data_IF_890258887083
#
_entry.id   IF_890258887083
#
_cell.length_a   1.000
_cell.length_b   1.000
_cell.length_c   1.000
_cell.angle_alpha   90.00
_cell.angle_beta   90.00
_cell.angle_gamma   90.00
#
_symmetry.space_group_name_H-M   'P 1'
#
loop_
_entity.id
_entity.type
_entity.pdbx_description
1 polymer ?
#
# COMPACT_ATOMS: atom_id res chain seq x y z
N UNK A 1 10.31 47.17 0.03
CA UNK A 1 9.15 46.53 0.52
C UNK A 1 9.23 44.97 -0.50
N UNK A 2 9.91 44.25 0.10
CA UNK A 2 9.84 42.25 -0.17
C UNK A 2 8.59 41.81 0.00
N UNK A 3 8.19 41.37 -0.62
CA UNK A 3 6.82 40.91 -0.11
C UNK A 3 7.56 38.90 -0.38
N UNK A 4 8.03 38.25 0.92
CA UNK A 4 8.13 36.85 1.18
C UNK A 4 6.67 35.85 0.58
N UNK A 5 6.09 35.40 -0.81
CA UNK A 5 5.52 35.03 -0.75
C UNK A 5 5.71 33.61 0.29
N UNK A 6 4.59 33.02 0.81
CA UNK A 6 4.33 31.83 1.95
C UNK A 6 3.88 31.53 0.80
N UNK A 7 4.53 30.02 0.11
CA UNK A 7 3.90 28.96 -0.63
C UNK A 7 3.43 28.18 0.46
N UNK A 8 1.97 27.95 1.51
CA UNK A 8 1.72 27.32 1.65
C UNK A 8 1.43 25.97 0.93
N UNK A 9 2.32 24.74 0.91
CA UNK A 9 1.97 23.88 0.25
C UNK A 9 0.54 23.02 0.88
N UNK A 10 -0.46 23.18 0.25
CA UNK A 10 -1.97 22.46 0.29
C UNK A 10 -1.61 20.89 0.24
N UNK A 11 -1.89 20.58 2.09
CA UNK A 11 -1.82 19.03 1.98
C UNK A 11 -2.53 18.47 0.91
N UNK A 12 -2.25 17.67 0.10
CA UNK A 12 -3.23 17.06 -0.64
C UNK A 12 -3.48 15.46 -0.14
N UNK A 13 -5.10 15.80 0.55
CA UNK A 13 -5.31 14.78 1.17
C UNK A 13 -5.80 13.76 0.13
N UNK A 14 -4.39 12.60 -0.19
CA UNK A 14 -4.53 11.65 -1.34
C UNK A 14 -6.08 10.72 -0.19
N UNK A 15 -6.92 10.05 -1.13
CA UNK A 15 -7.98 9.39 -0.58
C UNK A 15 -7.08 7.86 -0.90
N UNK A 16 -6.85 7.11 -0.31
CA UNK A 16 -5.93 6.10 -0.35
C UNK A 16 -6.96 4.76 -0.39
N UNK A 17 -6.57 3.70 -1.75
CA UNK A 17 -7.35 2.73 -1.61
C UNK A 17 -6.86 1.20 -1.56
N UNK A 18 -7.37 0.04 -1.13
CA UNK A 18 -7.06 -0.95 -1.16
C UNK A 18 -7.00 -1.63 -2.48
N UNK A 19 -6.35 -2.03 -3.42
CA UNK A 19 -6.61 -2.93 -5.01
C UNK A 19 -5.80 -3.97 -4.91
N UNK A 20 -6.82 -4.87 -5.55
CA UNK A 20 -6.46 -6.47 -5.86
C UNK A 20 -6.35 -6.50 -7.25
N UNK A 21 -6.15 -7.29 -7.62
CA UNK A 21 -6.41 -8.14 -9.39
C UNK A 21 -7.82 -8.27 -9.47
N UNK A 22 -8.81 -8.09 -10.66
CA UNK A 22 -9.87 -7.93 -10.87
C UNK A 22 -10.73 -9.04 -10.69
N UNK A 23 -9.52 -10.59 -10.92
CA UNK A 23 -9.92 -11.39 -11.35
C UNK A 23 -10.17 -12.19 -9.76
N UNK A 24 -9.38 -11.47 -8.72
CA UNK A 24 -9.58 -12.14 -6.99
C UNK A 24 -11.27 -12.14 -6.83
N UNK A 25 -11.42 -13.03 -6.02
CA UNK A 25 -13.03 -13.41 -5.87
C UNK A 25 -12.92 -12.24 -5.09
N UNK A 26 -12.55 -11.45 -3.88
CA UNK A 26 -12.96 -10.67 -2.98
C UNK A 26 -13.40 -9.34 -3.85
N UNK A 27 -14.87 -8.95 -2.72
CA UNK A 27 -15.31 -8.30 -3.42
C UNK A 27 -15.41 -6.64 -2.35
N UNK A 28 -15.37 -7.00 -1.11
CA UNK A 28 -15.05 -5.64 -0.03
C UNK A 28 -13.94 -6.61 1.10
N UNK A 29 -13.46 -5.52 1.99
CA UNK A 29 -11.98 -5.72 2.96
C UNK A 29 -12.06 -4.72 3.50
N UNK A 30 -12.19 -5.18 5.05
CA UNK A 30 -11.72 -4.15 6.29
C UNK A 30 -10.70 -3.80 5.79
N UNK A 31 -10.06 -2.14 5.97
CA UNK A 31 -8.43 -2.16 6.52
C UNK A 31 -7.71 -2.61 7.46
N UNK A 32 -8.63 -3.13 8.37
CA UNK A 32 -7.72 -3.82 9.64
C UNK A 32 -7.41 -5.17 9.37
N UNK A 33 -8.47 -6.53 8.45
CA UNK A 33 -8.58 -7.24 7.49
C UNK A 33 -6.97 -7.02 6.70
N UNK A 34 -6.80 -6.13 5.81
CA UNK A 34 -5.71 -6.10 5.29
C UNK A 34 -4.55 -5.44 5.50
N UNK A 35 -4.25 -4.75 6.73
CA UNK A 35 -3.09 -5.00 7.46
C UNK A 35 -2.67 -6.26 7.60
N UNK A 36 -3.17 -7.72 7.95
CA UNK A 36 -2.66 -8.55 8.06
C UNK A 36 -1.37 -9.38 7.18
N UNK A 37 -2.07 -8.78 5.52
CA UNK A 37 -0.79 -9.17 4.71
C UNK A 37 0.54 -7.92 4.50
N UNK A 38 -0.16 -7.02 4.91
CA UNK A 38 1.39 -5.87 5.27
C UNK A 38 1.99 -6.21 6.25
N UNK A 39 1.66 -6.59 7.43
CA UNK A 39 2.53 -7.18 8.62
C UNK A 39 2.28 -8.68 8.41
N UNK A 40 2.60 -9.39 7.26
CA UNK A 40 3.10 -10.48 6.78
C UNK A 40 2.92 -11.46 8.20
N UNK A 41 1.35 -11.61 8.52
CA UNK A 41 0.49 -12.25 10.12
C UNK A 41 -0.60 -12.96 9.49
N UNK A 42 -0.63 -13.08 7.58
CA UNK A 42 -1.52 -14.26 7.12
C UNK A 42 -0.49 -13.93 5.64
N UNK A 43 -0.14 -15.08 4.77
CA UNK A 43 -0.29 -15.51 3.66
C UNK A 43 -1.28 -15.68 2.40
N UNK A 44 -2.20 -15.35 2.56
CA UNK A 44 -3.40 -15.56 1.38
C UNK A 44 -4.04 -14.50 0.82
N UNK A 45 -2.87 -13.11 0.54
CA UNK A 45 -2.32 -12.73 -0.34
C UNK A 45 -0.96 -11.71 -0.39
N UNK A 46 -0.27 -11.98 -1.18
CA UNK A 46 0.92 -11.49 -1.82
C UNK A 46 0.86 -9.68 -1.99
N UNK A 47 1.49 -9.11 -0.64
CA UNK A 47 1.81 -7.69 -0.61
C UNK A 47 3.01 -7.01 -1.84
N UNK A 48 1.97 -6.09 -2.58
CA UNK A 48 3.32 -5.03 -3.55
C UNK A 48 3.60 -4.03 -2.40
N UNK A 49 4.50 -3.08 -2.35
CA UNK A 49 4.81 -2.38 -1.05
C UNK A 49 5.20 -0.97 -2.00
N UNK A 50 4.99 0.33 -2.00
CA UNK A 50 5.49 1.30 -2.68
C UNK A 50 6.76 1.42 -2.03
N UNK A 51 8.10 2.11 -2.59
CA UNK A 51 9.24 2.62 -2.18
C UNK A 51 9.36 3.12 -0.68
N UNK A 52 9.96 2.97 0.24
CA UNK A 52 10.06 3.31 1.48
C UNK A 52 9.93 4.67 2.10
N UNK A 53 10.58 5.75 1.05
CA UNK A 53 10.37 6.64 0.86
C UNK A 53 9.16 7.89 0.32
N UNK A 54 8.26 6.49 -0.28
CA UNK A 54 7.31 7.12 -0.85
C UNK A 54 5.95 7.46 0.11
N UNK A 55 5.70 8.93 -0.24
CA UNK A 55 4.84 9.46 1.05
C UNK A 55 3.67 8.98 1.46
N UNK A 56 3.15 8.15 0.18
CA UNK A 56 2.11 6.99 0.84
C UNK A 56 2.34 5.85 1.28
N UNK A 57 3.37 5.52 1.32
CA UNK A 57 3.57 4.60 2.55
C UNK A 57 3.29 4.95 3.60
N UNK A 58 4.21 6.07 4.24
CA UNK A 58 4.05 6.47 5.24
C UNK A 58 2.47 6.86 5.77
N UNK A 59 1.58 7.23 5.02
CA UNK A 59 0.24 7.85 4.98
C UNK A 59 -0.76 6.04 5.44
N UNK A 60 -0.12 4.90 4.47
CA UNK A 60 -1.30 3.80 4.49
C UNK A 60 -0.63 3.29 6.12
N UNK A 61 1.43 2.88 5.91
CA UNK A 61 1.43 2.41 7.43
C UNK A 61 0.87 2.94 8.71
N UNK A 62 0.78 4.30 8.48
CA UNK A 62 -0.04 4.95 9.73
C UNK A 62 -1.40 4.58 9.81
N UNK A 63 -2.56 4.65 8.82
CA UNK A 63 -3.65 5.05 8.81
C UNK A 63 -4.26 3.17 9.26
N UNK A 64 -3.68 2.09 8.59
CA UNK A 64 -3.89 0.71 8.43
C UNK A 64 -3.04 -0.22 9.21
N UNK A 65 -1.30 0.14 9.59
CA UNK A 65 -0.68 -0.65 10.36
C UNK A 65 -0.84 -0.22 11.83
N UNK A 66 -1.47 1.51 12.13
CA UNK A 66 -0.57 1.56 12.99
C UNK A 66 0.75 1.70 13.31
N UNK A 67 1.80 1.80 11.95
CA UNK A 67 3.16 1.53 12.18
C UNK A 67 3.79 2.66 11.67
N UNK A 68 5.29 3.00 11.78
CA UNK A 68 5.84 3.96 10.44
C UNK A 68 6.98 2.85 9.64
N UNK A 69 6.90 2.92 8.30
CA UNK A 69 8.04 2.42 7.35
C UNK A 69 8.69 1.30 7.78
N UNK A 70 9.21 2.23 8.68
CA UNK A 70 10.83 1.68 8.98
C UNK A 70 10.52 0.36 10.11
N UNK A 71 9.51 0.19 10.80
CA UNK A 71 8.83 -0.65 11.78
C UNK A 71 8.08 -1.83 11.17
N UNK A 72 7.61 -1.26 10.34
CA UNK A 72 6.91 -2.69 9.28
C UNK A 72 7.86 -3.61 8.08
N UNK A 73 9.06 -2.61 7.89
CA UNK A 73 10.13 -3.20 7.36
C UNK A 73 11.06 -4.27 8.22
N UNK A 74 11.43 -3.37 9.24
CA UNK A 74 12.04 -4.03 10.88
C UNK A 74 10.98 -5.72 10.96
N UNK A 75 9.62 -5.35 10.76
CA UNK A 75 8.60 -6.42 10.66
C UNK A 75 9.25 -7.48 10.07
N UNK A 76 9.16 -7.28 8.72
CA UNK A 76 9.43 -8.51 7.80
C UNK A 76 10.88 -8.76 7.86
N UNK A 77 11.89 -7.95 8.32
CA UNK A 77 13.04 -8.78 8.57
C UNK A 77 13.20 -9.69 9.15
N UNK A 78 12.73 -9.76 10.48
CA UNK A 78 11.94 -11.13 11.30
C UNK A 78 11.25 -11.98 11.02
N UNK A 79 10.49 -11.54 9.92
CA UNK A 79 9.65 -12.42 9.42
C UNK A 79 11.36 -13.54 8.31
N UNK A 80 11.77 -12.62 7.81
CA UNK A 80 12.45 -13.38 6.61
C UNK A 80 13.63 -14.53 7.36
N UNK A 81 14.12 -13.26 8.23
CA UNK A 81 15.48 -13.92 9.54
C UNK A 81 15.04 -15.08 9.60
N UNK A 82 13.99 -15.43 10.48
CA UNK A 82 13.46 -16.86 10.61
C UNK A 82 12.86 -17.91 9.75
N UNK A 83 12.94 -17.45 8.07
CA UNK A 83 12.09 -18.13 7.27
C UNK A 83 10.41 -18.59 7.29
N UNK A 84 9.83 -17.53 7.96
CA UNK A 84 8.43 -17.58 8.18
C UNK A 84 7.29 -16.59 7.34
N UNK A 85 8.30 -15.65 6.13
CA UNK A 85 7.98 -15.18 4.97
C UNK A 85 9.03 -15.02 4.11
N UNK A 86 8.40 -14.11 3.05
CA UNK A 86 9.28 -13.74 1.55
C UNK A 86 9.02 -12.16 2.26
N UNK A 87 9.77 -11.20 2.26
CA UNK A 87 9.61 -9.96 2.09
C UNK A 87 8.23 -8.92 0.82
N UNK A 88 7.71 -8.09 1.04
CA UNK A 88 7.21 -7.75 -0.23
C UNK A 88 7.97 -6.86 -1.16
N UNK A 89 7.64 -7.17 -2.25
CA UNK A 89 7.91 -6.34 -3.74
C UNK A 89 7.36 -5.01 -3.30
N UNK A 90 8.62 -3.76 -3.37
CA UNK A 90 8.68 -2.53 -3.47
C UNK A 90 8.90 -2.28 -5.06
N UNK A 91 7.84 -1.31 -5.10
CA UNK A 91 7.66 -0.84 -6.76
C UNK A 91 7.92 0.94 -6.53
N UNK A 92 8.48 1.56 -7.65
CA UNK A 92 8.52 3.27 -7.41
C UNK A 92 7.29 3.94 -7.73
N UNK A 93 6.26 3.83 -8.68
CA UNK A 93 5.25 4.20 -9.29
C UNK A 93 3.80 3.01 -9.07
N UNK A 94 2.89 3.93 -8.95
CA UNK A 94 1.29 3.48 -9.00
C UNK A 94 1.16 2.62 -10.51
N UNK A 95 1.64 3.09 -11.33
CA UNK A 95 1.69 2.07 -12.40
C UNK A 95 2.29 0.82 -12.60
N UNK A 96 3.71 0.80 -11.98
CA UNK A 96 4.50 -0.45 -11.72
C UNK A 96 3.60 -1.58 -10.62
N UNK A 97 2.78 -0.68 -10.00
CA UNK A 97 2.08 -1.69 -8.58
C UNK A 97 0.69 -2.17 -9.58
N UNK A 98 0.01 -1.25 -10.10
CA UNK A 98 -0.80 -1.49 -10.94
C UNK A 98 -1.05 -2.73 -12.02
N UNK A 99 0.24 -2.58 -12.71
CA UNK A 99 0.88 -3.69 -13.87
C UNK A 99 1.10 -5.28 -12.85
N UNK A 100 1.79 -5.21 -11.79
CA UNK A 100 2.01 -6.15 -11.01
C UNK A 100 1.38 -7.27 -10.35
N UNK A 101 -0.43 -6.02 -9.74
CA UNK A 101 -0.96 -6.47 -9.17
C UNK A 101 -2.34 -7.21 -10.25
N UNK A 102 -2.41 -6.38 -11.51
CA UNK A 102 -3.14 -6.98 -12.76
C UNK A 102 -2.45 -8.40 -13.12
N UNK A 103 -1.37 -8.47 -13.24
CA UNK A 103 -0.10 -10.04 -13.27
C UNK A 103 -0.50 -11.07 -12.16
N UNK A 104 -0.93 -10.79 -11.39
CA UNK A 104 -1.15 -12.08 -9.98
C UNK A 104 -2.46 -11.68 -9.08
N UNK A 105 -3.26 -12.90 -9.19
CA UNK A 105 -4.66 -13.23 -8.79
C UNK A 105 -4.60 -12.78 -7.80
N UNK A 106 -3.26 -13.12 -6.61
CA UNK A 106 -3.24 -13.13 -5.10
C UNK A 106 -2.31 -11.65 -4.98
N UNK A 107 -2.10 -10.96 -5.61
CA UNK A 107 -1.75 -9.63 -4.82
C UNK A 107 -2.61 -8.88 -4.23
N UNK A 108 -2.36 -7.81 -3.66
CA UNK A 108 -2.92 -6.73 -2.62
C UNK A 108 -1.91 -5.90 -2.40
N UNK A 109 -2.56 -4.44 -2.86
CA UNK A 109 -1.17 -2.88 -2.59
C UNK A 109 -2.56 -2.44 -2.19
N UNK A 110 -1.82 -1.15 -2.39
CA UNK A 110 -2.69 0.33 -2.04
C UNK A 110 -1.79 1.87 -3.44
N UNK A 111 -2.91 1.95 -3.53
CA UNK A 111 -2.51 3.57 -4.49
C UNK A 111 -3.57 4.78 -4.25
N UNK A 112 -3.46 6.00 -4.35
CA UNK A 112 -4.17 6.70 -4.66
C UNK A 112 -5.08 6.49 -5.30
N UNK A 113 -6.03 6.97 -5.06
CA UNK A 113 -7.94 6.76 -5.68
C UNK A 113 -7.84 7.30 -7.39
N UNK A 114 -6.96 8.55 -7.33
CA UNK A 114 -7.26 9.24 -8.46
C UNK A 114 -6.44 8.44 -9.71
N UNK A 115 -5.65 7.20 -9.44
CA UNK A 115 -4.82 6.69 -10.19
C UNK A 115 -5.38 5.51 -10.76
N UNK A 116 -6.21 5.27 -9.91
CA UNK A 116 -7.35 3.82 -10.07
C UNK A 116 -7.67 3.47 -11.81
N UNK A 117 -7.99 2.68 -12.50
CA UNK A 117 -8.24 2.48 -13.53
C UNK A 117 -8.79 0.66 -13.84
N UNK A 118 -9.48 0.28 -14.63
CA UNK A 118 -10.14 -0.53 -14.97
C UNK A 118 -9.01 -2.06 -14.83
N UNK A 119 -7.20 -1.92 -14.81
CA UNK A 119 -6.75 -2.59 -14.67
C UNK A 119 -6.33 -3.36 -13.19
N UNK A 120 -6.98 -2.61 -11.99
CA UNK A 120 -7.61 -3.17 -10.88
C UNK A 120 -8.78 -3.21 -10.23
N UNK A 121 -8.29 -3.93 -9.27
CA UNK A 121 -10.17 -3.68 -8.19
C UNK A 121 -10.06 -3.03 -6.75
N UNK A 122 -10.65 -1.93 -6.56
CA UNK A 122 -11.06 -1.56 -5.28
C UNK A 122 -11.65 -2.18 -4.24
N UNK A 123 -11.01 -3.01 -3.06
CA UNK A 123 -11.82 -4.13 -2.04
C UNK A 123 -11.82 -2.85 -0.62
N UNK A 124 -11.08 -1.70 -0.63
CA UNK A 124 -11.50 -0.96 0.47
C UNK A 124 -10.89 -0.07 0.29
N UNK A 125 -11.52 1.19 0.83
CA UNK A 125 -11.16 2.51 1.15
C UNK A 125 -10.67 2.99 2.59
N UNK A 126 -9.03 3.73 2.43
CA UNK A 126 -8.64 4.45 3.89
C UNK A 126 -9.43 5.33 4.11
N UNK A 127 -10.13 5.50 4.58
CA UNK A 127 -10.48 7.05 5.81
C UNK A 127 -9.28 7.41 7.11
#
# INVERSE_FOLDING_TARGET
>A
MLLVGIFSAIPASADIVIIVNPANPATRMFSTQAAQFFLGTSTMFTPIEHLEEAPIRAEFCKKVLDKDPSQVKAGWSKLVFSGRGKAPQEMKTAAEIKKAVNQNPNAISYIDKSEVDDSVKVVATVQ
#
